data_IF_879796962215
#
_entry.id   IF_879796962215
#
_cell.length_a   1.000
_cell.length_b   1.000
_cell.length_c   1.000
_cell.angle_alpha   90.00
_cell.angle_beta   90.00
_cell.angle_gamma   90.00
#
_symmetry.space_group_name_H-M   'P 1'
#
loop_
_entity.id
_entity.type
_entity.pdbx_description
1 polymer ?
#
# COMPACT_ATOMS: atom_id res chain seq x y z
N UNK A 1 -12.28 -0.35 3.03
CA UNK A 1 -10.85 -0.42 3.24
C UNK A 1 -10.73 -1.19 4.52
N UNK A 2 -10.66 -0.35 5.63
CA UNK A 2 -10.99 -0.81 7.43
C UNK A 2 -10.86 -2.20 7.46
N UNK A 3 -12.16 -2.76 6.93
CA UNK A 3 -12.23 -4.05 7.00
C UNK A 3 -11.97 -5.34 6.34
N UNK A 4 -11.30 -4.48 5.23
CA UNK A 4 -10.06 -5.76 4.57
C UNK A 4 -8.56 -5.22 5.38
N UNK A 5 -8.56 -4.37 5.72
CA UNK A 5 -6.70 -4.53 6.55
C UNK A 5 -6.97 -5.30 7.41
N UNK A 6 -8.15 -5.38 8.49
CA UNK A 6 -8.37 -6.92 9.72
C UNK A 6 -8.40 -7.74 9.00
N UNK A 7 -8.81 -8.43 7.52
CA UNK A 7 -9.03 -9.46 7.01
C UNK A 7 -7.27 -9.95 6.90
N UNK A 8 -6.83 -9.32 6.05
CA UNK A 8 -5.66 -9.02 5.58
C UNK A 8 -4.58 -9.56 6.83
N UNK A 9 -4.91 -8.96 8.14
CA UNK A 9 -3.84 -9.65 9.29
C UNK A 9 -4.25 -11.31 9.49
N UNK A 10 -5.31 -11.66 9.12
CA UNK A 10 -5.72 -13.19 9.44
C UNK A 10 -4.79 -13.72 8.31
N UNK A 11 -4.19 -13.87 7.63
CA UNK A 11 -3.81 -14.40 6.68
C UNK A 11 -2.35 -14.75 7.04
N UNK A 12 -1.90 -16.00 6.80
CA UNK A 12 -0.48 -16.59 7.67
C UNK A 12 0.57 -16.49 6.65
N UNK A 13 0.66 -15.54 5.33
CA UNK A 13 1.44 -15.70 4.44
C UNK A 13 1.72 -14.14 4.55
N UNK A 14 3.22 -13.74 5.37
CA UNK A 14 3.21 -12.60 5.46
C UNK A 14 3.40 -11.43 4.11
N UNK A 15 4.14 -12.00 3.27
CA UNK A 15 4.02 -11.16 2.36
C UNK A 15 2.23 -10.84 1.08
N UNK A 16 1.67 -12.15 1.33
CA UNK A 16 0.97 -12.10 0.57
C UNK A 16 -0.21 -11.19 1.44
N UNK A 17 -0.19 -10.87 2.83
CA UNK A 17 -1.21 -10.20 3.56
C UNK A 17 -0.85 -8.90 2.82
N UNK A 18 0.26 -8.51 2.80
CA UNK A 18 0.73 -6.90 2.57
C UNK A 18 0.30 -6.46 0.94
N UNK A 19 0.70 -7.46 0.10
CA UNK A 19 -0.16 -7.49 -1.48
C UNK A 19 -1.41 -7.28 -1.81
N UNK A 20 -2.33 -7.83 -0.82
CA UNK A 20 -3.16 -8.26 -1.03
C UNK A 20 -4.23 -6.84 -0.51
N UNK A 21 -3.38 -5.86 1.21
CA UNK A 21 -4.19 -5.14 1.67
C UNK A 21 -3.82 -3.46 0.70
N UNK A 22 -2.16 -3.51 0.05
CA UNK A 22 -1.64 -1.91 -0.93
C UNK A 22 -3.00 -2.71 -2.01
N UNK A 23 -2.74 -3.17 -2.55
CA UNK A 23 -3.44 -4.24 -4.11
C UNK A 23 -4.94 -2.95 -3.99
N UNK A 24 -5.85 -3.45 -2.58
CA UNK A 24 -7.11 -2.81 -2.38
C UNK A 24 -6.81 -1.69 -1.98
N UNK A 25 -5.59 -1.01 -1.30
CA UNK A 25 -6.10 0.19 -0.90
C UNK A 25 -5.58 1.45 -2.11
N UNK A 26 -4.65 0.73 -3.73
CA UNK A 26 -4.49 1.41 -4.26
C UNK A 26 -5.60 1.63 -5.50
N UNK A 27 -6.60 0.46 -5.36
CA UNK A 27 -7.56 0.26 -6.11
C UNK A 27 -8.84 1.51 -5.50
N UNK A 28 -8.40 1.49 -4.45
CA UNK A 28 -10.18 2.36 -3.31
C UNK A 28 -9.24 3.83 -4.37
N UNK A 29 -8.11 3.90 -3.96
CA UNK A 29 -7.80 5.68 -4.73
C UNK A 29 -7.79 5.88 -5.73
N UNK A 30 -7.83 4.94 -6.78
CA UNK A 30 -7.84 5.08 -8.40
C UNK A 30 -8.85 5.20 -8.87
N UNK A 31 -9.86 4.65 -8.19
CA UNK A 31 -11.26 4.51 -8.56
C UNK A 31 -12.16 5.90 -7.83
N UNK A 32 -11.79 6.34 -6.72
CA UNK A 32 -12.18 7.42 -6.15
C UNK A 32 -11.22 8.78 -5.95
N UNK A 33 -10.79 9.62 -6.71
CA UNK A 33 -10.61 10.59 -6.70
C UNK A 33 -9.77 11.84 -5.44
N UNK A 34 -11.20 11.12 -5.09
CA UNK A 34 -11.20 12.41 -3.39
C UNK A 34 -10.53 11.24 -2.30
N UNK A 35 -10.24 10.62 -2.43
CA UNK A 35 -9.32 9.42 -1.54
C UNK A 35 -7.77 9.29 -1.53
N UNK A 36 -7.03 9.78 -2.70
CA UNK A 36 -5.56 10.23 -2.39
C UNK A 36 -5.47 11.73 -2.07
N UNK A 37 -5.93 12.80 -2.39
CA UNK A 37 -6.04 13.89 -1.32
C UNK A 37 -6.17 13.33 0.24
N UNK A 38 -7.44 12.90 0.33
CA UNK A 38 -7.82 12.81 1.63
C UNK A 38 -6.63 11.95 2.70
N UNK A 39 -6.05 11.12 2.01
CA UNK A 39 -4.86 10.15 2.83
C UNK A 39 -4.08 10.85 2.69
N UNK A 40 -3.56 11.80 2.03
CA UNK A 40 -2.29 12.63 1.59
C UNK A 40 -2.08 13.81 2.60
N UNK A 41 -3.66 14.37 3.04
CA UNK A 41 -3.78 15.39 3.78
C UNK A 41 -3.09 15.35 5.61
N UNK A 42 -2.14 16.38 5.58
CA UNK A 42 -1.35 16.28 7.20
C UNK A 42 -2.55 16.70 7.97
N UNK A 43 -3.75 17.21 7.86
CA UNK A 43 -4.72 17.63 8.86
C UNK A 43 -6.04 17.49 8.31
N UNK A 44 -7.08 15.96 8.83
CA UNK A 44 -8.54 15.92 8.53
C UNK A 44 -9.47 17.03 8.66
N UNK A 45 -10.56 17.55 8.03
CA UNK A 45 -11.65 18.34 8.15
C UNK A 45 -12.55 17.69 9.52
N UNK A 46 -12.45 16.11 9.75
CA UNK A 46 -13.42 15.10 10.16
C UNK A 46 -12.49 14.71 11.45
N UNK A 47 -12.82 14.49 12.39
CA UNK A 47 -12.53 13.49 13.25
C UNK A 47 -12.83 12.28 13.09
N UNK A 48 -13.55 11.91 12.24
CA UNK A 48 -14.10 10.27 12.15
C UNK A 48 -13.24 9.90 10.56
N UNK A 49 -12.56 10.80 10.09
CA UNK A 49 -11.33 10.85 8.67
C UNK A 49 -9.73 10.60 9.41
N UNK A 50 -9.83 11.01 10.47
CA UNK A 50 -8.42 10.89 10.85
C UNK A 50 -8.51 9.54 11.71
N UNK A 51 -9.36 8.92 12.36
CA UNK A 51 -9.71 8.04 12.82
C UNK A 51 -9.74 6.44 12.08
N UNK A 52 -10.40 6.75 10.50
CA UNK A 52 -9.92 5.55 9.89
C UNK A 52 -8.72 5.83 9.53
N UNK A 53 -8.09 6.79 8.68
CA UNK A 53 -7.00 6.78 8.08
C UNK A 53 -6.04 6.25 9.17
N UNK A 54 -6.05 6.61 10.62
CA UNK A 54 -5.16 6.36 11.57
C UNK A 54 -5.10 4.56 11.76
N UNK A 55 -6.51 4.15 11.72
CA UNK A 55 -6.94 2.41 11.43
C UNK A 55 -6.12 1.86 10.54
N UNK A 56 -6.65 2.74 9.53
CA UNK A 56 -5.94 1.64 8.01
C UNK A 56 -4.24 1.86 8.11
N UNK A 57 -3.73 2.69 7.94
CA UNK A 57 -2.18 3.27 8.24
C UNK A 57 -1.86 2.22 9.21
N UNK A 58 -2.06 2.42 10.46
CA UNK A 58 -1.61 0.93 11.53
C UNK A 58 -1.78 -0.36 11.25
N UNK A 59 -2.91 -0.87 10.45
CA UNK A 59 -3.08 -2.00 10.11
C UNK A 59 -1.54 -2.20 8.78
N UNK A 60 -1.58 -1.65 7.98
CA UNK A 60 -0.83 -1.52 7.26
C UNK A 60 0.81 -1.12 7.67
N UNK A 61 0.74 -0.76 8.55
CA UNK A 61 2.51 -0.90 9.59
C UNK A 61 2.59 -2.50 9.81
N UNK A 62 1.72 -3.28 10.65
CA UNK A 62 1.74 -3.88 11.03
C UNK A 62 1.86 -5.27 10.06
N UNK A 63 1.02 -5.11 8.98
CA UNK A 63 1.31 -5.63 7.60
C UNK A 63 2.68 -5.97 7.26
N UNK A 64 3.55 -4.47 7.35
CA UNK A 64 4.93 -4.40 7.24
C UNK A 64 5.69 -5.04 7.60
N UNK A 65 5.54 -4.97 9.03
CA UNK A 65 6.49 -5.16 10.02
C UNK A 65 6.50 -6.77 10.06
N UNK A 66 5.57 -7.35 9.90
CA UNK A 66 4.96 -9.04 10.38
C UNK A 66 5.89 -9.74 8.33
N UNK A 67 5.87 -8.90 7.31
CA UNK A 67 6.73 -9.09 6.17
C UNK A 67 7.81 -9.17 6.68
N UNK A 68 8.40 -8.06 6.89
CA UNK A 68 9.81 -7.81 7.02
C UNK A 68 10.43 -9.15 8.72
N UNK A 69 9.42 -9.22 9.72
CA UNK A 69 10.24 -10.16 10.31
C UNK A 69 10.29 -11.30 9.66
N UNK A 70 9.26 -11.88 9.03
CA UNK A 70 9.63 -12.81 7.98
C UNK A 70 10.69 -13.16 6.66
N UNK A 71 11.81 -11.84 6.73
CA UNK A 71 12.45 -11.75 5.77
C UNK A 71 11.59 -11.60 3.73
N UNK A 72 10.47 -11.49 3.77
CA UNK A 72 9.99 -11.04 2.82
C UNK A 72 10.12 -9.63 2.21
N UNK A 73 10.13 -8.57 2.81
CA UNK A 73 10.52 -7.32 2.63
C UNK A 73 11.57 -6.80 3.11
N UNK A 74 12.39 -6.17 2.09
CA UNK A 74 13.70 -5.70 2.42
C UNK A 74 13.61 -4.60 3.74
N UNK A 75 14.78 -4.62 4.74
CA UNK A 75 14.91 -3.93 5.52
C UNK A 75 14.67 -2.46 6.02
N UNK A 76 15.12 -2.01 4.61
CA UNK A 76 15.53 0.00 4.58
C UNK A 76 13.95 0.41 3.96
N UNK A 77 13.24 -0.32 4.00
CA UNK A 77 11.48 0.37 3.92
C UNK A 77 11.14 0.65 5.33
N UNK A 78 10.88 1.84 5.54
CA UNK A 78 10.30 2.64 6.47
C UNK A 78 9.01 2.46 7.11
N UNK A 79 8.02 1.85 7.65
CA UNK A 79 6.93 2.01 8.01
C UNK A 79 5.93 3.46 7.16
N UNK A 80 6.91 4.21 7.43
CA UNK A 80 5.98 5.74 7.27
C UNK A 80 6.18 6.12 5.62
N UNK A 81 7.02 5.33 4.86
CA UNK A 81 6.85 5.55 3.68
C UNK A 81 5.92 4.62 2.73
N UNK A 82 4.99 3.63 3.45
CA UNK A 82 3.89 3.68 3.06
C UNK A 82 3.01 4.27 2.31
N UNK A 83 2.60 5.44 3.30
CA UNK A 83 1.36 6.32 2.63
C UNK A 83 1.84 7.54 1.54
N UNK A 84 3.00 8.23 1.51
CA UNK A 84 3.74 8.43 0.64
C UNK A 84 3.60 7.48 -0.77
N UNK A 85 4.21 6.41 -0.88
CA UNK A 85 4.34 5.43 -1.93
C UNK A 85 2.85 5.09 -2.92
N UNK A 86 2.00 4.48 -1.87
CA UNK A 86 0.28 4.75 -2.29
C UNK A 86 0.22 5.63 -3.04
N UNK A 87 -0.10 6.65 -2.36
CA UNK A 87 -0.61 7.99 -3.07
C UNK A 87 0.33 8.53 -4.22
N UNK A 88 1.66 8.28 -4.26
CA UNK A 88 2.58 8.60 -5.44
C UNK A 88 2.57 7.46 -6.57
N UNK A 89 1.63 6.75 -6.07
CA UNK A 89 1.21 5.71 -7.32
C UNK A 89 -0.22 6.28 -8.30
N UNK A 90 -1.19 6.39 -7.09
CA UNK A 90 -2.44 7.06 -7.59
C UNK A 90 -2.24 8.30 -8.50
N UNK A 91 -1.06 9.44 -8.19
CA UNK A 91 -0.88 9.88 -8.71
C UNK A 91 -0.18 9.93 -9.90
N UNK A 92 0.67 8.70 -10.53
CA UNK A 92 1.20 8.11 -11.46
C UNK A 92 0.00 7.86 -12.25
N UNK A 93 -0.70 7.19 -11.86
CA UNK A 93 -2.10 6.76 -12.85
C UNK A 93 -3.16 7.75 -13.37
N UNK A 94 -3.15 8.92 -12.28
CA UNK A 94 -3.30 9.75 -12.87
C UNK A 94 -3.14 10.74 -14.22
N UNK A 95 -1.97 10.83 -13.75
CA UNK A 95 -0.95 11.48 -15.03
C UNK A 95 -1.07 10.35 -16.01
N UNK A 96 -1.21 8.98 -16.34
CA UNK A 96 -1.20 8.42 -17.44
C UNK A 96 -2.02 8.43 -18.22
N UNK A 97 -3.51 9.05 -17.21
CA UNK A 97 -4.97 9.04 -17.35
C UNK A 97 -5.54 7.72 -18.10
N UNK A 98 -6.16 7.58 -19.29
CA UNK A 98 -6.97 6.36 -19.61
C UNK A 98 -8.61 6.38 -19.08
N UNK A 99 -9.10 5.15 -19.49
CA UNK A 99 -10.50 4.89 -19.05
C UNK A 99 -10.42 4.28 -17.39
N UNK A 100 -11.80 4.26 -17.03
CA UNK A 100 -11.64 3.40 -15.63
C UNK A 100 -10.76 2.77 -15.57
N UNK A 101 -10.85 1.34 -16.27
CA UNK A 101 -10.73 0.25 -16.33
C UNK A 101 -9.33 0.21 -16.61
N UNK A 102 -8.74 0.89 -17.39
CA UNK A 102 -7.25 1.03 -18.15
C UNK A 102 -6.24 1.51 -16.72
N UNK A 103 -7.15 2.25 -15.84
CA UNK A 103 -6.45 3.38 -14.91
C UNK A 103 -6.59 1.76 -13.55
N UNK A 104 -6.90 0.66 -13.24
CA UNK A 104 -7.16 -0.21 -12.46
C UNK A 104 -5.80 -1.33 -13.06
N UNK A 105 -5.94 -1.02 -13.94
CA UNK A 105 -4.58 -2.14 -14.76
C UNK A 105 -3.23 -1.21 -14.65
N UNK A 106 -3.18 -0.28 -14.44
CA UNK A 106 -2.02 0.72 -14.58
C UNK A 106 -1.70 0.60 -13.33
N UNK A 107 -3.21 0.75 -12.64
CA UNK A 107 -2.37 0.76 -10.50
C UNK A 107 -1.66 -0.65 -10.60
N UNK A 108 -2.15 -1.62 -10.96
CA UNK A 108 -1.48 -2.97 -10.44
C UNK A 108 -0.22 -3.14 -11.26
N UNK A 109 -0.31 -2.55 -12.58
CA UNK A 109 1.32 -2.80 -12.74
C UNK A 109 2.39 -1.82 -12.10
N UNK A 110 2.10 -0.48 -11.70
CA UNK A 110 2.68 0.46 -10.78
C UNK A 110 3.11 -0.53 -9.37
N UNK A 111 2.08 -0.92 -8.61
CA UNK A 111 2.27 -1.79 -7.93
C UNK A 111 3.34 -3.11 -7.54
N UNK A 112 2.73 -4.08 -8.67
CA UNK A 112 3.57 -4.57 -8.74
C UNK A 112 5.05 -4.56 -9.35
N UNK A 113 5.39 -3.47 -10.29
CA UNK A 113 6.87 -2.81 -10.25
C UNK A 113 7.87 -2.66 -8.74
N UNK A 114 6.83 -1.50 -7.78
CA UNK A 114 7.25 -1.15 -6.52
C UNK A 114 7.09 -2.61 -5.78
N UNK A 115 6.26 -3.73 -5.53
CA UNK A 115 6.27 -4.64 -4.83
C UNK A 115 7.64 -5.91 -4.93
N UNK A 116 7.86 -5.88 -6.90
CA UNK A 116 8.89 -6.51 -7.01
C UNK A 116 10.71 -5.81 -6.23
N UNK A 117 10.49 -4.72 -6.42
CA UNK A 117 11.73 -4.35 -5.92
C UNK A 117 11.81 -3.79 -4.48
N UNK A 118 10.47 -4.22 -3.69
CA UNK A 118 10.72 -4.92 -2.01
C UNK A 118 10.67 -5.97 -1.63
N UNK A 119 10.71 -7.14 -2.67
CA UNK A 119 10.88 -8.34 -1.89
C UNK A 119 12.71 -8.29 -1.25
N UNK A 120 12.52 -8.83 -0.62
CA UNK A 120 13.91 -9.12 -0.06
C UNK A 120 14.30 -9.74 -1.34
N UNK A 121 15.78 -9.41 -1.74
CA UNK A 121 16.62 -9.88 -2.64
C UNK A 121 17.64 -11.06 -1.78
N UNK A 122 17.16 -12.34 -2.22
CA UNK A 122 17.87 -13.35 -1.50
C UNK A 122 19.50 -13.18 -2.51
N UNK A 123 20.33 -12.58 -1.92
CA UNK A 123 21.65 -12.08 -2.33
C UNK A 123 22.63 -13.63 -1.95
N UNK A 124 22.89 -14.06 -3.21
CA UNK A 124 23.45 -15.10 -2.07
C UNK A 124 24.58 -14.72 -2.16
N UNK A 125 25.70 -14.96 -0.96
CA UNK A 125 26.71 -14.99 -0.16
C UNK A 125 28.08 -14.82 -0.55
N UNK A 126 28.56 -13.65 -1.25
CA UNK A 126 29.73 -13.21 -1.72
C UNK A 126 30.67 -13.88 -1.20
N UNK A 127 31.56 -15.07 -1.76
CA UNK A 127 32.35 -15.51 -1.55
C UNK A 127 33.58 -14.85 -1.55
#
# INVERSE_FOLDING_TARGET
>A
LTAHAERALTDPDPWRALEVFLTRTVEAQVTDASLAPVTAAAEDALPRTTELKTALWSAGRVLLDRAREAGAVRADLAPGDLVPLMCGIAYAVDVHGGAPDDRIDTAHRYLGTLLGGLRATTAPPSR
#
